data_IF_711121552808
#
_entry.id   IF_711121552808
#
_cell.length_a   1.000
_cell.length_b   1.000
_cell.length_c   1.000
_cell.angle_alpha   90.00
_cell.angle_beta   90.00
_cell.angle_gamma   90.00
#
_symmetry.space_group_name_H-M   'P 1'
#
loop_
_entity.id
_entity.type
_entity.pdbx_description
1 polymer ?
#
# COMPACT_ATOMS: atom_id res chain seq x y z
N UNK A 1 -21.25 21.84 -42.84
CA UNK A 1 -20.34 21.64 -41.73
C UNK A 1 -19.55 23.02 -41.81
N UNK A 2 -19.50 24.56 -42.10
CA UNK A 2 -18.94 25.74 -42.22
C UNK A 2 -18.83 26.99 -41.11
N UNK A 3 -20.35 26.70 -40.06
CA UNK A 3 -20.79 27.42 -39.20
C UNK A 3 -19.80 27.52 -37.89
N UNK A 4 -19.25 27.03 -37.54
CA UNK A 4 -18.41 26.38 -36.52
C UNK A 4 -17.01 26.60 -36.57
N UNK A 5 -16.02 27.46 -37.63
CA UNK A 5 -14.96 28.29 -37.27
C UNK A 5 -15.38 29.44 -36.76
N UNK A 6 -15.18 29.13 -34.84
CA UNK A 6 -15.93 30.14 -34.22
C UNK A 6 -15.31 31.74 -34.23
N UNK A 7 -16.49 32.77 -34.87
CA UNK A 7 -16.27 33.56 -34.45
C UNK A 7 -15.88 34.68 -33.71
N UNK A 8 -14.94 33.77 -32.87
CA UNK A 8 -13.95 34.21 -31.68
C UNK A 8 -12.66 34.64 -32.88
N UNK A 9 -12.17 33.82 -33.79
CA UNK A 9 -10.98 33.63 -34.33
C UNK A 9 -10.79 34.35 -35.66
N UNK A 10 -11.94 35.00 -35.96
CA UNK A 10 -11.88 35.92 -36.92
C UNK A 10 -11.74 37.34 -36.52
N UNK A 11 -12.81 37.64 -34.83
CA UNK A 11 -12.54 38.77 -34.39
C UNK A 11 -10.77 39.06 -33.97
N UNK A 12 -9.95 38.23 -33.86
CA UNK A 12 -9.04 38.34 -33.09
C UNK A 12 -7.91 38.79 -34.32
N UNK A 13 -8.31 38.44 -35.19
CA UNK A 13 -6.90 38.74 -36.80
C UNK A 13 -7.71 39.13 -37.82
N UNK A 14 -7.50 40.09 -37.90
CA UNK A 14 -8.49 41.00 -39.59
C UNK A 14 -7.97 40.77 -40.71
N UNK A 15 -6.76 40.66 -40.53
CA UNK A 15 -5.96 40.39 -41.76
C UNK A 15 -6.28 38.46 -42.25
N UNK A 16 -6.79 37.95 -41.47
CA UNK A 16 -7.03 36.26 -41.64
C UNK A 16 -8.19 36.34 -42.00
N UNK A 17 -9.27 37.17 -41.59
CA UNK A 17 -10.64 37.34 -41.56
C UNK A 17 -10.65 38.03 -43.37
N UNK A 18 -10.35 39.04 -43.93
CA UNK A 18 -9.64 39.36 -45.45
C UNK A 18 -9.77 38.20 -46.33
N UNK A 19 -8.65 37.42 -46.00
CA UNK A 19 -7.87 36.77 -46.99
C UNK A 19 -9.15 35.17 -47.07
N UNK A 20 -9.99 35.05 -45.88
CA UNK A 20 -11.01 34.07 -46.12
C UNK A 20 -12.19 34.42 -46.91
N UNK A 21 -12.47 35.98 -46.68
CA UNK A 21 -13.01 36.57 -47.44
C UNK A 21 -12.78 36.67 -49.22
N UNK A 22 -11.35 36.93 -49.16
CA UNK A 22 -11.03 36.67 -50.33
C UNK A 22 -10.84 35.40 -51.26
N UNK A 23 -10.90 34.65 -50.43
CA UNK A 23 -10.95 32.94 -50.92
C UNK A 23 -12.16 32.53 -50.87
N UNK A 24 -13.35 32.99 -50.35
CA UNK A 24 -14.42 32.38 -50.48
C UNK A 24 -15.42 33.38 -51.86
N UNK A 25 -14.53 34.28 -52.19
CA UNK A 25 -15.40 35.26 -53.22
C UNK A 25 -14.18 34.76 -54.83
N UNK A 26 -12.80 34.42 -54.64
CA UNK A 26 -12.25 34.51 -55.88
C UNK A 26 -12.00 32.93 -56.25
N UNK A 27 -12.15 31.70 -55.07
CA UNK A 27 -11.36 30.38 -55.87
C UNK A 27 -12.43 29.83 -55.64
N UNK A 28 -13.09 29.66 -54.20
CA UNK A 28 -13.92 28.35 -53.97
C UNK A 28 -15.57 28.70 -54.01
N UNK A 29 -16.75 27.87 -54.37
CA UNK A 29 -17.11 27.58 -54.22
C UNK A 29 -18.12 27.13 -53.10
N UNK A 30 -19.85 26.87 -52.87
CA UNK A 30 -20.69 26.81 -51.17
C UNK A 30 -19.75 25.37 -51.08
N UNK A 31 -19.67 24.37 -52.05
CA UNK A 31 -19.08 23.11 -51.69
C UNK A 31 -17.64 22.74 -51.61
N UNK A 32 -16.85 23.78 -51.50
CA UNK A 32 -15.38 23.77 -51.14
C UNK A 32 -14.64 23.35 -52.63
N UNK A 33 -14.82 23.55 -53.63
CA UNK A 33 -14.57 23.06 -54.90
C UNK A 33 -14.23 24.41 -55.45
N UNK A 34 -12.74 23.99 -56.47
CA UNK A 34 -12.76 25.68 -57.20
C UNK A 34 -13.73 25.79 -58.52
N UNK A 35 -14.01 27.12 -58.40
CA UNK A 35 -15.23 27.82 -59.42
C UNK A 35 -14.75 27.73 -60.87
N UNK A 36 -13.41 26.82 -60.91
CA UNK A 36 -13.10 26.82 -62.23
C UNK A 36 -13.44 25.35 -63.08
N UNK A 37 -13.71 24.15 -61.98
CA UNK A 37 -13.47 22.73 -62.05
C UNK A 37 -15.50 22.59 -61.83
N UNK A 38 -16.28 23.44 -61.32
CA UNK A 38 -17.72 23.81 -61.01
C UNK A 38 -17.94 24.02 -62.26
N UNK A 39 -17.33 24.78 -63.39
CA UNK A 39 -18.12 25.28 -64.95
C UNK A 39 -17.81 24.38 -65.69
N UNK A 40 -16.74 23.28 -65.46
CA UNK A 40 -16.51 21.91 -66.05
C UNK A 40 -17.92 21.05 -66.00
N UNK A 41 -18.23 20.94 -64.58
CA UNK A 41 -19.07 19.86 -64.42
C UNK A 41 -20.43 20.48 -65.41
N UNK A 42 -20.18 21.81 -65.36
CA UNK A 42 -22.14 22.05 -65.49
C UNK A 42 -22.09 22.20 -66.85
N UNK A 43 -21.39 21.92 -68.01
CA UNK A 43 -21.26 21.53 -69.18
C UNK A 43 -22.70 20.37 -69.62
N UNK A 44 -23.48 20.61 -70.27
CA UNK A 44 -24.70 19.79 -70.63
C UNK A 44 -23.71 18.43 -71.02
N UNK A 45 -22.75 18.37 -71.69
CA UNK A 45 -22.22 17.40 -72.72
C UNK A 45 -21.60 16.76 -71.08
N UNK A 46 -21.47 17.21 -70.91
CA UNK A 46 -20.56 16.06 -69.48
C UNK A 46 -21.52 15.91 -68.67
N UNK A 47 -22.69 16.28 -68.32
CA UNK A 47 -23.69 15.60 -67.38
C UNK A 47 -24.56 14.73 -68.53
N UNK A 48 -24.53 14.84 -69.65
CA UNK A 48 -25.12 13.43 -70.41
C UNK A 48 -24.16 12.62 -70.56
N UNK A 49 -22.72 12.89 -70.56
CA UNK A 49 -22.32 11.46 -70.62
C UNK A 49 -21.81 11.38 -69.71
N UNK A 50 -21.83 11.38 -68.53
CA UNK A 50 -22.43 11.07 -66.75
C UNK A 50 -23.64 10.06 -67.02
N UNK A 51 -24.71 10.73 -67.09
CA UNK A 51 -25.59 9.59 -67.43
C UNK A 51 -25.56 8.52 -67.90
N UNK A 52 -25.66 8.62 -69.43
CA UNK A 52 -25.08 8.01 -69.92
C UNK A 52 -24.45 6.58 -69.50
N UNK A 53 -22.57 7.05 -68.82
CA UNK A 53 -22.09 6.36 -67.63
C UNK A 53 -22.64 5.68 -66.98
N UNK A 54 -23.82 6.31 -66.32
CA UNK A 54 -24.66 5.89 -65.01
C UNK A 54 -25.57 5.22 -65.00
N UNK A 55 -26.02 4.73 -66.22
CA UNK A 55 -27.24 4.81 -67.33
C UNK A 55 -26.41 3.23 -67.94
N UNK A 56 -25.37 3.16 -68.23
CA UNK A 56 -24.21 1.90 -68.00
C UNK A 56 -24.11 0.92 -67.67
N UNK A 57 -23.40 1.71 -65.95
CA UNK A 57 -22.60 1.39 -64.98
C UNK A 57 -24.18 0.47 -64.28
N UNK A 58 -25.00 0.94 -64.04
CA UNK A 58 -26.40 0.50 -63.30
C UNK A 58 -26.98 -0.67 -64.76
N UNK A 59 -26.95 -0.74 -65.91
CA UNK A 59 -27.36 -1.92 -66.44
C UNK A 59 -26.06 -3.34 -66.19
N UNK A 60 -24.37 -2.54 -66.33
CA UNK A 60 -23.61 -3.75 -65.78
C UNK A 60 -23.65 -4.23 -64.48
N UNK A 61 -24.18 -2.96 -63.45
CA UNK A 61 -24.33 -3.79 -62.47
C UNK A 61 -25.09 -4.77 -61.87
N UNK A 62 -26.83 -4.66 -62.78
CA UNK A 62 -27.97 -5.52 -62.90
C UNK A 62 -27.30 -7.01 -63.69
N UNK A 63 -26.12 -6.78 -64.58
CA UNK A 63 -26.22 -8.06 -65.35
C UNK A 63 -24.94 -8.56 -64.75
N UNK A 64 -24.26 -8.15 -63.95
CA UNK A 64 -23.07 -9.04 -63.21
C UNK A 64 -23.42 -9.74 -62.40
N UNK A 65 -24.39 -9.60 -60.99
CA UNK A 65 -25.06 -10.58 -60.29
C UNK A 65 -26.12 -11.51 -61.04
N UNK A 66 -26.94 -11.03 -62.23
CA UNK A 66 -27.43 -12.18 -63.01
C UNK A 66 -26.75 -12.75 -63.96
N UNK A 67 -25.39 -12.30 -64.45
CA UNK A 67 -24.83 -13.39 -64.94
C UNK A 67 -24.00 -14.47 -63.61
N UNK A 68 -23.25 -14.18 -62.71
CA UNK A 68 -23.13 -14.66 -61.18
C UNK A 68 -24.11 -15.89 -60.81
N UNK A 69 -25.39 -15.30 -60.99
CA UNK A 69 -26.92 -16.63 -60.72
C UNK A 69 -26.99 -17.57 -61.74
N UNK A 70 -26.48 -16.85 -62.52
CA UNK A 70 -26.87 -17.49 -64.60
C UNK A 70 -26.14 -19.18 -64.39
N UNK A 71 -24.34 -18.19 -63.79
CA UNK A 71 -23.48 -19.87 -63.74
C UNK A 71 -23.52 -20.48 -62.65
N UNK A 72 -24.20 -19.90 -61.64
CA UNK A 72 -24.38 -20.47 -60.40
C UNK A 72 -25.49 -21.91 -60.65
N UNK A 73 -26.49 -21.52 -61.31
CA UNK A 73 -28.06 -22.12 -61.70
C UNK A 73 -27.72 -23.03 -63.05
N UNK A 74 -26.47 -23.22 -63.62
CA UNK A 74 -26.15 -24.01 -64.84
C UNK A 74 -26.67 -24.02 -65.94
N UNK A 75 -27.49 -23.11 -66.33
CA UNK A 75 -28.57 -22.70 -67.57
C UNK A 75 -27.95 -22.41 -68.60
N UNK A 76 -27.63 -23.22 -69.41
CA UNK A 76 -26.49 -22.50 -70.47
C UNK A 76 -27.86 -21.62 -71.66
N UNK A 77 -27.25 -20.43 -71.19
CA UNK A 77 -28.23 -19.87 -72.55
C UNK A 77 -27.30 -19.30 -73.20
N UNK A 78 -27.46 -19.90 -74.68
CA UNK A 78 -26.27 -19.41 -75.70
C UNK A 78 -26.20 -18.23 -75.84
N UNK A 79 -27.02 -17.41 -75.18
CA UNK A 79 -27.01 -16.21 -75.59
C UNK A 79 -26.31 -15.24 -74.70
N UNK A 80 -26.25 -15.76 -73.20
CA UNK A 80 -25.05 -14.91 -72.36
C UNK A 80 -23.74 -15.79 -72.95
N UNK A 81 -23.22 -16.28 -73.24
CA UNK A 81 -21.51 -16.66 -73.91
C UNK A 81 -21.48 -15.37 -75.18
N UNK A 82 -22.39 -15.55 -76.32
CA UNK A 82 -22.55 -14.18 -77.16
C UNK A 82 -22.24 -13.21 -76.74
N UNK A 83 -22.84 -13.02 -75.66
CA UNK A 83 -22.86 -11.61 -74.66
C UNK A 83 -21.46 -11.33 -74.25
N UNK A 84 -21.31 -12.14 -73.43
CA UNK A 84 -19.53 -12.47 -73.05
C UNK A 84 -18.72 -11.36 -74.31
N UNK A 85 -18.68 -12.93 -75.23
CA UNK A 85 -17.46 -12.31 -76.17
C UNK A 85 -18.10 -10.97 -77.10
N UNK A 86 -19.18 -10.45 -77.05
CA UNK A 86 -19.58 -9.06 -77.70
C UNK A 86 -18.97 -7.87 -76.79
N UNK A 87 -19.04 -8.37 -75.15
CA UNK A 87 -18.46 -7.36 -74.75
C UNK A 87 -17.05 -7.61 -74.42
N UNK A 88 -16.50 -8.68 -74.29
CA UNK A 88 -14.50 -8.72 -74.62
C UNK A 88 -14.02 -7.85 -75.50
N UNK A 89 -14.71 -7.79 -76.91
CA UNK A 89 -14.48 -7.53 -77.83
C UNK A 89 -14.82 -5.57 -77.97
N UNK A 90 -15.98 -5.40 -77.02
CA UNK A 90 -15.77 -3.91 -77.24
C UNK A 90 -14.97 -2.90 -75.84
N UNK A 91 -14.90 -4.37 -75.37
CA UNK A 91 -13.97 -3.68 -73.66
C UNK A 91 -12.58 -3.82 -74.65
N UNK A 92 -11.66 -4.57 -75.26
CA UNK A 92 -10.78 -4.73 -75.88
C UNK A 92 -10.41 -3.14 -76.83
N UNK A 93 -11.88 -2.91 -77.44
CA UNK A 93 -11.69 -2.15 -78.30
C UNK A 93 -12.33 -0.24 -77.56
N UNK A 94 -12.54 -0.29 -76.52
CA UNK A 94 -12.41 0.80 -75.49
C UNK A 94 -10.94 0.70 -75.02
N UNK A 95 -10.46 0.24 -74.44
CA UNK A 95 -9.30 0.24 -74.20
C UNK A 95 -8.54 0.73 -75.37
N UNK A 96 -8.66 -0.12 -76.32
CA UNK A 96 -7.89 0.48 -77.70
C UNK A 96 -7.89 2.10 -77.83
N UNK A 97 -9.18 2.55 -77.87
CA UNK A 97 -9.59 3.87 -78.02
C UNK A 97 -8.46 4.37 -76.81
N UNK A 98 -8.56 4.32 -76.05
CA UNK A 98 -8.06 4.67 -74.58
C UNK A 98 -6.53 5.02 -75.04
N UNK A 99 -5.56 3.59 -75.24
CA UNK A 99 -4.61 3.74 -75.89
C UNK A 99 -4.11 4.71 -76.86
N UNK A 100 -5.22 5.33 -78.44
CA UNK A 100 -5.04 6.01 -79.32
C UNK A 100 -5.09 7.13 -79.08
N UNK A 101 -5.62 7.69 -77.26
CA UNK A 101 -5.38 8.93 -76.96
C UNK A 101 -4.35 9.40 -76.01
N UNK A 102 -3.42 8.99 -76.06
CA UNK A 102 -1.98 9.42 -75.74
C UNK A 102 -2.49 10.79 -75.35
N UNK A 103 -2.31 11.68 -74.52
CA UNK A 103 -2.38 13.00 -74.32
C UNK A 103 -0.50 12.96 -73.65
N UNK A 104 0.74 13.33 -74.42
CA UNK A 104 1.49 13.75 -73.86
C UNK A 104 1.71 14.70 -72.69
N UNK A 105 1.56 14.53 -71.78
CA UNK A 105 1.73 15.50 -70.88
C UNK A 105 2.62 14.37 -69.41
N UNK A 106 3.95 14.21 -69.76
CA UNK A 106 4.90 14.56 -69.32
C UNK A 106 6.65 14.21 -69.63
N UNK A 107 6.86 15.23 -70.62
CA UNK A 107 8.51 15.51 -70.89
C UNK A 107 8.57 16.77 -70.87
N UNK A 108 9.26 17.48 -70.03
CA UNK A 108 9.99 18.83 -69.86
C UNK A 108 9.15 20.04 -70.16
N UNK A 109 9.50 21.01 -68.93
CA UNK A 109 9.21 22.07 -69.31
C UNK A 109 10.68 22.32 -70.05
N UNK A 110 10.69 23.00 -70.98
CA UNK A 110 11.23 24.86 -71.42
C UNK A 110 10.79 25.24 -72.55
N UNK A 111 10.86 26.75 -72.39
CA UNK A 111 10.51 27.42 -73.38
C UNK A 111 9.88 27.40 -74.96
N UNK A 112 8.95 28.24 -74.67
CA UNK A 112 9.12 29.41 -76.21
C UNK A 112 7.49 29.75 -75.79
N UNK A 113 7.85 31.62 -75.74
CA UNK A 113 6.08 32.21 -75.96
C UNK A 113 5.31 32.27 -77.09
N UNK A 114 3.82 31.81 -76.70
CA UNK A 114 2.93 32.19 -78.11
C UNK A 114 2.09 33.36 -77.69
N UNK A 115 2.09 34.49 -77.84
CA UNK A 115 1.56 35.31 -78.48
C UNK A 115 0.14 34.71 -79.52
N UNK A 116 -1.20 34.98 -78.88
CA UNK A 116 -2.15 34.36 -79.64
C UNK A 116 -2.10 34.97 -81.38
N UNK A 117 -2.93 34.52 -82.81
CA UNK A 117 -3.65 34.80 -83.31
C UNK A 117 -4.58 33.32 -83.84
N UNK A 118 -6.06 34.35 -83.84
CA UNK A 118 -6.95 33.23 -84.52
C UNK A 118 -6.97 33.08 -85.55
N UNK A 119 -6.87 31.64 -87.08
CA UNK A 119 -7.64 31.48 -88.11
C UNK A 119 -7.53 30.48 -88.12
N UNK A 120 -8.44 29.83 -88.50
CA UNK A 120 -9.12 29.02 -89.53
C UNK A 120 -8.12 27.86 -90.16
N UNK A 121 -8.13 26.58 -90.19
CA UNK A 121 -8.12 25.40 -90.75
C UNK A 121 -8.69 24.11 -90.47
N UNK A 122 -9.85 23.56 -91.37
CA UNK A 122 -10.02 22.09 -91.26
C UNK A 122 -9.00 21.23 -91.63
N UNK A 123 -8.49 20.90 -90.97
CA UNK A 123 -7.30 19.27 -91.38
C UNK A 123 -6.52 19.57 -90.36
N UNK A 124 -6.93 19.58 -89.28
CA UNK A 124 -5.86 18.73 -87.76
C UNK A 124 -5.96 17.14 -87.97
N UNK A 125 -5.60 16.49 -88.77
CA UNK A 125 -5.50 15.41 -88.54
C UNK A 125 -4.94 14.91 -87.65
N UNK A 126 -5.45 14.71 -86.41
CA UNK A 126 -4.72 13.68 -84.85
C UNK A 126 -4.64 12.56 -85.51
N UNK A 127 -3.33 12.59 -86.03
CA UNK A 127 -2.64 10.89 -86.55
C UNK A 127 -2.27 10.48 -85.33
N UNK A 128 -3.25 9.36 -84.93
CA UNK A 128 -2.74 8.48 -84.01
C UNK A 128 -1.80 7.59 -84.11
N UNK A 129 -0.97 7.05 -83.45
CA UNK A 129 0.79 6.15 -83.26
C UNK A 129 0.57 5.20 -84.76
N UNK A 130 -0.26 5.20 -85.67
CA UNK A 130 -0.83 3.75 -86.68
C UNK A 130 -1.37 4.51 -87.61
N UNK A 131 -1.86 5.51 -87.65
CA UNK A 131 -2.60 6.43 -89.34
C UNK A 131 -3.73 5.19 -89.20
N UNK A 132 -4.76 4.93 -88.00
CA UNK A 132 -6.04 4.55 -87.95
C UNK A 132 -6.76 5.90 -87.71
N UNK A 133 -7.95 6.29 -88.88
CA UNK A 133 -8.70 7.62 -88.33
C UNK A 133 -9.42 6.39 -87.27
N UNK A 134 -10.36 7.92 -86.29
CA UNK A 134 -11.56 7.68 -85.46
C UNK A 134 -12.54 7.23 -86.55
N UNK A 135 -12.94 7.69 -87.48
CA UNK A 135 -13.78 7.60 -88.38
C UNK A 135 -14.22 5.96 -89.38
N UNK A 136 -12.80 5.63 -89.28
CA UNK A 136 -13.18 4.01 -89.98
C UNK A 136 -13.26 2.98 -88.93
N UNK A 137 -12.86 3.17 -87.41
CA UNK A 137 -13.11 2.43 -86.42
C UNK A 137 -14.43 2.54 -85.73
N UNK A 138 -15.58 4.00 -86.14
CA UNK A 138 -16.59 3.85 -85.78
C UNK A 138 -17.36 2.92 -86.61
N UNK A 139 -17.32 3.10 -87.84
CA UNK A 139 -18.12 2.33 -88.70
C UNK A 139 -18.27 0.91 -88.52
N UNK A 140 -16.84 0.40 -87.61
CA UNK A 140 -17.35 -1.35 -87.63
C UNK A 140 -17.87 -1.54 -86.23
N UNK A 141 -17.83 -0.04 -84.86
CA UNK A 141 -18.73 -0.03 -84.05
C UNK A 141 -20.34 -0.05 -84.03
N UNK A 142 -20.72 1.06 -84.96
CA UNK A 142 -21.90 0.91 -85.20
C UNK A 142 -22.75 0.13 -85.16
N UNK A 143 -22.40 -1.20 -85.92
CA UNK A 143 -23.24 -2.18 -86.15
C UNK A 143 -23.28 -3.22 -84.78
N UNK A 144 -22.22 -3.28 -83.98
CA UNK A 144 -22.30 -3.93 -82.40
C UNK A 144 -23.14 -3.30 -81.74
N UNK A 145 -22.66 -2.29 -81.82
CA UNK A 145 -23.31 -0.85 -81.06
C UNK A 145 -25.13 -0.80 -81.02
N UNK A 146 -25.87 -1.18 -82.49
CA UNK A 146 -27.66 -1.37 -82.38
C UNK A 146 -27.45 -2.95 -82.44
N UNK A 147 -26.51 -3.92 -82.09
CA UNK A 147 -26.76 -5.29 -81.90
C UNK A 147 -26.65 -4.59 -79.98
N UNK A 148 -25.61 -4.53 -79.29
CA UNK A 148 -25.53 -3.78 -77.99
C UNK A 148 -27.17 -2.98 -77.48
N UNK A 149 -27.95 -2.31 -78.62
CA UNK A 149 -28.77 -1.27 -78.05
C UNK A 149 -30.07 -2.22 -77.99
N UNK A 150 -30.16 -3.31 -79.16
CA UNK A 150 -31.20 -4.08 -79.04
C UNK A 150 -31.35 -5.17 -77.35
N UNK A 151 -29.94 -5.38 -77.04
CA UNK A 151 -30.17 -5.88 -76.25
C UNK A 151 -30.01 -5.59 -74.72
N UNK A 152 -29.33 -4.05 -75.21
CA UNK A 152 -30.04 -3.06 -74.04
C UNK A 152 -31.47 -3.10 -73.32
N UNK A 153 -32.53 -3.12 -74.71
CA UNK A 153 -33.96 -3.65 -74.10
C UNK A 153 -34.23 -4.53 -73.83
N UNK A 154 -33.49 -5.68 -74.50
CA UNK A 154 -33.94 -7.16 -73.75
C UNK A 154 -33.69 -7.00 -72.28
N UNK A 155 -33.00 -7.07 -72.18
CA UNK A 155 -31.75 -6.59 -70.70
C UNK A 155 -32.31 -5.70 -69.47
N UNK A 156 -32.96 -4.37 -69.99
CA UNK A 156 -33.71 -3.92 -69.39
C UNK A 156 -35.48 -4.83 -69.30
N UNK A 157 -35.60 -5.10 -70.36
CA UNK A 157 -37.53 -5.73 -69.93
C UNK A 157 -37.23 -6.91 -68.71
N UNK A 158 -36.21 -7.37 -68.88
CA UNK A 158 -35.65 -8.88 -67.98
C UNK A 158 -35.28 -8.03 -66.54
N UNK A 159 -34.98 -7.41 -66.03
CA UNK A 159 -34.56 -6.34 -64.93
C UNK A 159 -36.05 -5.86 -64.77
N UNK A 160 -36.34 -5.18 -65.41
CA UNK A 160 -38.06 -4.62 -65.15
C UNK A 160 -38.93 -5.74 -64.62
N UNK A 161 -39.12 -6.75 -65.03
CA UNK A 161 -39.76 -8.34 -64.84
C UNK A 161 -39.47 -8.73 -63.81
N UNK A 162 -38.19 -8.81 -63.28
CA UNK A 162 -37.54 -9.34 -61.97
C UNK A 162 -37.79 -8.15 -60.89
N UNK A 163 -37.25 -6.85 -60.88
CA UNK A 163 -37.45 -5.90 -60.55
C UNK A 163 -39.51 -5.73 -59.64
N UNK A 164 -39.86 -6.43 -60.46
CA UNK A 164 -41.73 -6.32 -60.39
C UNK A 164 -42.10 -7.16 -59.67
N UNK A 165 -41.47 -8.57 -60.41
CA UNK A 165 -41.50 -9.67 -59.52
C UNK A 165 -41.08 -9.73 -57.74
N UNK A 166 -39.94 -9.03 -57.48
CA UNK A 166 -39.42 -8.59 -56.38
C UNK A 166 -40.57 -7.48 -55.31
N UNK A 167 -40.85 -6.58 -56.38
CA UNK A 167 -41.84 -5.26 -55.55
C UNK A 167 -42.98 -6.56 -55.25
N UNK A 168 -43.27 -7.24 -55.88
CA UNK A 168 -44.91 -8.27 -55.84
C UNK A 168 -44.70 -9.08 -54.94
N UNK A 169 -43.42 -9.76 -54.70
CA UNK A 169 -43.17 -10.46 -53.27
C UNK A 169 -43.11 -9.70 -51.98
N UNK A 170 -42.14 -8.52 -52.06
CA UNK A 170 -42.35 -7.73 -50.54
C UNK A 170 -43.60 -7.15 -50.85
N UNK A 171 -44.23 -6.55 -51.63
CA UNK A 171 -45.99 -6.26 -51.35
C UNK A 171 -46.68 -7.50 -50.90
N UNK A 172 -46.22 -9.08 -51.04
CA UNK A 172 -47.49 -9.88 -51.15
C UNK A 172 -46.94 -9.82 -49.00
N UNK A 173 -45.81 -10.33 -49.24
CA UNK A 173 -45.25 -10.74 -47.72
C UNK A 173 -45.75 -9.27 -46.76
N UNK A 174 -45.56 -7.89 -46.84
CA UNK A 174 -46.15 -6.84 -46.15
C UNK A 174 -47.73 -6.64 -45.80
N UNK A 175 -48.31 -6.95 -47.12
CA UNK A 175 -49.94 -7.11 -47.14
C UNK A 175 -50.68 -8.18 -46.87
N UNK A 176 -49.82 -9.44 -46.81
CA UNK A 176 -50.55 -11.03 -46.65
C UNK A 176 -51.61 -10.99 -47.58
N UNK A 177 -51.60 -10.55 -48.73
CA UNK A 177 -52.59 -10.98 -49.23
C UNK A 177 -52.67 -12.07 -50.37
N UNK A 178 -53.53 -13.26 -49.79
CA UNK A 178 -54.23 -14.39 -50.43
C UNK A 178 -53.97 -13.99 -52.21
N UNK A 179 -53.97 -15.16 -52.94
CA UNK A 179 -53.61 -15.54 -54.14
C UNK A 179 -54.27 -14.52 -55.28
N UNK A 180 -55.48 -14.03 -55.10
CA UNK A 180 -56.46 -13.01 -55.87
C UNK A 180 -55.77 -11.71 -55.92
N UNK A 181 -55.00 -10.89 -56.44
CA UNK A 181 -55.26 -9.34 -56.63
C UNK A 181 -54.29 -9.03 -58.00
N UNK A 182 -55.28 -8.62 -58.25
CA UNK A 182 -54.75 -7.90 -59.90
C UNK A 182 -53.42 -6.84 -60.13
N UNK A 183 -52.63 -7.41 -60.56
CA UNK A 183 -50.56 -7.16 -61.20
C UNK A 183 -51.00 -5.55 -60.70
N UNK A 184 -52.48 -4.73 -61.16
CA UNK A 184 -52.12 -3.43 -61.36
C UNK A 184 -52.47 -2.84 -59.57
N UNK A 185 -53.22 -3.45 -58.62
CA UNK A 185 -53.19 -3.06 -57.18
C UNK A 185 -52.16 -3.70 -56.42
N UNK A 186 -51.34 -4.32 -57.45
CA UNK A 186 -49.90 -4.77 -56.37
C UNK A 186 -48.52 -3.85 -56.68
N UNK A 187 -49.04 -3.08 -57.97
CA UNK A 187 -48.13 -1.93 -58.62
C UNK A 187 -48.93 -0.97 -57.55
N UNK A 188 -49.88 -0.44 -57.39
CA UNK A 188 -49.86 0.84 -56.98
C UNK A 188 -49.87 0.69 -55.47
N UNK A 189 -50.08 -0.49 -54.64
CA UNK A 189 -49.63 -0.95 -53.41
C UNK A 189 -48.00 -0.89 -53.05
N UNK A 190 -47.49 -1.13 -53.70
CA UNK A 190 -46.03 -1.51 -54.47
C UNK A 190 -45.42 0.15 -53.97
N UNK A 191 -46.23 1.13 -54.68
CA UNK A 191 -45.56 2.35 -54.38
C UNK A 191 -46.41 3.30 -52.98
N UNK A 192 -47.26 2.36 -52.57
CA UNK A 192 -48.00 2.66 -50.88
C UNK A 192 -46.38 2.46 -50.45
N UNK A 193 -45.67 1.26 -50.73
CA UNK A 193 -44.66 0.44 -49.76
C UNK A 193 -44.07 1.65 -49.27
N UNK A 194 -43.16 2.76 -50.00
CA UNK A 194 -42.70 2.96 -49.87
C UNK A 194 -42.81 4.29 -49.20
N UNK A 195 -44.17 5.01 -49.33
CA UNK A 195 -44.79 6.05 -48.00
C UNK A 195 -44.47 5.12 -46.96
N UNK A 196 -45.33 3.91 -47.05
CA UNK A 196 -45.46 3.07 -45.31
C UNK A 196 -44.09 2.76 -44.63
N UNK A 197 -42.93 2.76 -45.34
CA UNK A 197 -41.16 2.68 -45.16
C UNK A 197 -40.63 3.42 -44.69
N UNK A 198 -41.00 4.86 -45.42
CA UNK A 198 -41.00 6.17 -44.79
C UNK A 198 -41.68 6.82 -43.50
N UNK A 199 -42.66 6.63 -43.21
CA UNK A 199 -43.34 6.46 -42.24
C UNK A 199 -43.10 5.67 -41.20
N UNK A 200 -42.55 4.58 -41.07
CA UNK A 200 -42.35 3.58 -40.36
C UNK A 200 -40.88 3.85 -40.01
N UNK A 201 -40.21 4.31 -40.60
CA UNK A 201 -38.81 4.81 -40.14
C UNK A 201 -38.77 5.99 -39.44
N UNK A 202 -39.50 6.89 -39.92
CA UNK A 202 -39.95 7.97 -39.18
C UNK A 202 -40.07 7.97 -37.48
N UNK A 203 -41.28 6.86 -37.44
CA UNK A 203 -41.81 6.40 -36.71
C UNK A 203 -40.49 5.82 -35.70
N UNK A 204 -39.79 5.00 -36.25
CA UNK A 204 -38.57 4.52 -35.60
C UNK A 204 -37.56 5.32 -35.33
N UNK A 205 -37.32 6.54 -36.30
CA UNK A 205 -36.46 7.27 -35.24
C UNK A 205 -37.07 7.88 -34.61
N UNK A 206 -38.17 8.94 -34.11
CA UNK A 206 -38.87 9.50 -33.01
C UNK A 206 -39.44 8.65 -31.87
N UNK A 207 -39.38 7.12 -32.11
CA UNK A 207 -38.85 6.14 -31.07
C UNK A 207 -37.63 6.30 -30.40
N UNK A 208 -36.85 5.77 -31.18
CA UNK A 208 -34.99 5.77 -30.88
C UNK A 208 -34.61 7.34 -30.58
N UNK A 209 -35.53 8.34 -30.64
CA UNK A 209 -35.30 9.96 -29.93
C UNK A 209 -35.89 9.44 -28.42
N UNK A 210 -37.13 9.25 -28.35
CA UNK A 210 -38.07 9.30 -27.21
C UNK A 210 -37.46 7.70 -25.88
N UNK A 211 -36.38 7.37 -26.78
CA UNK A 211 -35.62 5.85 -25.74
C UNK A 211 -34.44 6.94 -25.36
N UNK A 212 -33.89 7.73 -25.78
CA UNK A 212 -32.86 7.82 -25.93
C UNK A 212 -33.03 9.48 -24.34
N UNK A 213 -34.11 10.12 -24.38
CA UNK A 213 -34.86 11.11 -23.71
C UNK A 213 -35.06 10.10 -22.60
N UNK A 214 -35.84 9.14 -22.18
CA UNK A 214 -36.21 8.21 -21.44
C UNK A 214 -34.76 7.72 -20.44
N UNK A 215 -34.18 7.50 -21.15
CA UNK A 215 -32.32 7.10 -20.46
C UNK A 215 -31.88 8.17 -20.09
N UNK A 216 -31.74 9.37 -20.92
CA UNK A 216 -31.99 11.41 -19.96
C UNK A 216 -32.12 11.38 -18.86
N UNK A 217 -33.65 11.37 -18.72
CA UNK A 217 -34.03 11.33 -17.50
C UNK A 217 -34.17 10.45 -16.44
N UNK A 218 -34.27 9.34 -16.67
CA UNK A 218 -33.41 7.79 -15.97
C UNK A 218 -32.10 8.48 -15.22
N UNK A 219 -31.52 8.99 -16.15
CA UNK A 219 -29.65 9.48 -15.50
C UNK A 219 -30.03 10.48 -14.91
N UNK A 220 -30.73 11.72 -15.02
CA UNK A 220 -30.94 12.46 -14.48
C UNK A 220 -31.75 12.65 -12.61
N UNK A 221 -32.81 11.18 -13.17
CA UNK A 221 -33.25 10.63 -11.55
C UNK A 221 -32.89 10.37 -10.64
N UNK A 222 -31.31 9.88 -11.55
CA UNK A 222 -30.77 8.67 -10.33
C UNK A 222 -29.53 9.67 -9.96
N UNK A 223 -28.97 10.88 -10.45
CA UNK A 223 -28.50 11.58 -10.00
C UNK A 223 -28.79 12.59 -8.95
N UNK A 224 -30.19 12.85 -8.96
CA UNK A 224 -30.93 13.49 -7.90
C UNK A 224 -31.09 12.72 -6.55
N UNK A 225 -31.21 11.08 -6.65
CA UNK A 225 -31.13 10.21 -5.54
C UNK A 225 -29.76 10.05 -5.18
N UNK A 226 -29.03 10.23 -6.20
CA UNK A 226 -27.60 9.84 -5.10
C UNK A 226 -27.67 11.73 -4.66
N UNK A 227 -27.90 12.69 -5.19
CA UNK A 227 -27.61 13.68 -4.47
C UNK A 227 -28.09 13.49 -2.92
N UNK A 228 -29.67 13.43 -2.66
CA UNK A 228 -30.23 13.44 -1.34
C UNK A 228 -29.75 12.48 -0.56
N UNK A 229 -29.18 10.84 -0.95
CA UNK A 229 -28.63 9.95 -0.41
C UNK A 229 -26.85 10.51 -0.08
N UNK A 230 -26.58 11.46 -0.40
CA UNK A 230 -24.79 12.65 -0.01
C UNK A 230 -25.29 13.19 0.76
N UNK A 231 -26.56 14.00 1.05
CA UNK A 231 -26.65 14.79 1.78
C UNK A 231 -27.63 13.96 3.21
N UNK A 232 -28.51 13.01 2.73
CA UNK A 232 -28.10 12.19 4.58
C UNK A 232 -26.79 11.31 4.76
N UNK A 233 -26.19 10.87 4.06
CA UNK A 233 -24.78 10.38 4.70
C UNK A 233 -24.23 11.83 5.39
N UNK A 234 -24.13 12.82 4.72
CA UNK A 234 -23.60 14.16 5.23
C UNK A 234 -24.11 14.33 6.82
N UNK A 235 -25.49 14.63 6.65
CA UNK A 235 -25.96 14.99 8.09
C UNK A 235 -26.34 13.60 8.94
N UNK A 236 -25.73 12.45 8.28
CA UNK A 236 -25.76 11.67 9.68
C UNK A 236 -24.22 11.65 9.96
N UNK A 237 -23.04 11.99 9.19
CA UNK A 237 -21.92 12.35 9.87
C UNK A 237 -21.71 13.49 10.80
N UNK A 238 -22.32 14.69 10.23
CA UNK A 238 -23.32 15.65 11.54
C UNK A 238 -23.27 15.22 12.53
N UNK A 239 -24.22 14.30 12.95
CA UNK A 239 -25.39 13.74 13.95
C UNK A 239 -23.94 12.70 14.28
N UNK A 240 -23.45 11.71 14.02
CA UNK A 240 -22.53 11.06 15.02
C UNK A 240 -21.10 11.81 15.26
N UNK A 241 -20.90 13.02 14.77
CA UNK A 241 -19.69 13.98 14.85
C UNK A 241 -20.46 14.35 16.29
N UNK A 242 -21.24 15.36 16.41
CA UNK A 242 -21.99 15.97 17.61
C UNK A 242 -22.15 14.82 18.86
N UNK A 243 -22.93 14.00 18.64
CA UNK A 243 -22.94 12.65 19.20
C UNK A 243 -21.10 12.37 20.27
N UNK A 244 -20.72 11.96 19.17
CA UNK A 244 -19.54 11.35 19.91
C UNK A 244 -18.42 12.58 20.31
N UNK A 245 -18.59 13.54 20.00
CA UNK A 245 -17.60 14.38 20.52
C UNK A 245 -18.61 15.69 21.52
N UNK A 246 -19.59 15.91 21.50
CA UNK A 246 -20.42 16.66 22.23
C UNK A 246 -21.09 16.24 23.13
N UNK A 247 -21.64 14.76 22.83
CA UNK A 247 -22.92 14.55 24.19
C UNK A 247 -21.94 13.56 25.02
N UNK A 248 -20.83 13.09 24.63
CA UNK A 248 -20.19 11.90 24.69
C UNK A 248 -19.32 12.68 25.93
N UNK A 249 -18.88 13.68 25.64
CA UNK A 249 -17.89 14.39 26.14
C UNK A 249 -18.58 15.09 27.19
N UNK A 250 -19.75 15.58 27.04
CA UNK A 250 -20.17 16.41 28.03
C UNK A 250 -21.07 15.12 29.43
N UNK A 251 -21.07 13.94 28.68
CA UNK A 251 -22.00 13.05 29.51
C UNK A 251 -20.74 12.42 30.77
N UNK A 252 -19.60 12.28 30.13
CA UNK A 252 -18.77 11.82 30.41
C UNK A 252 -17.91 13.19 31.94
N UNK A 253 -18.01 14.89 31.00
CA UNK A 253 -17.70 15.28 32.13
C UNK A 253 -18.46 15.45 33.52
N UNK A 254 -19.71 15.25 33.50
CA UNK A 254 -21.33 14.96 34.38
C UNK A 254 -20.97 13.89 35.02
N UNK A 255 -20.52 12.81 34.49
CA UNK A 255 -19.94 11.93 35.08
C UNK A 255 -18.81 11.69 36.27
N UNK A 256 -18.01 12.51 36.07
CA UNK A 256 -16.65 12.66 36.28
C UNK A 256 -17.20 13.69 37.82
N UNK A 257 -17.86 15.04 37.41
CA UNK A 257 -18.16 15.69 38.12
C UNK A 257 -18.67 14.77 39.30
N UNK A 258 -19.97 14.44 39.27
CA UNK A 258 -20.90 13.65 39.96
C UNK A 258 -19.71 12.65 40.81
N UNK A 259 -18.77 11.64 40.24
CA UNK A 259 -18.27 11.01 40.67
C UNK A 259 -16.68 11.61 41.94
N UNK A 260 -16.34 12.87 41.36
CA UNK A 260 -15.25 13.74 42.04
C UNK A 260 -16.61 14.64 43.32
N UNK A 261 -17.68 14.94 42.97
CA UNK A 261 -18.21 14.93 44.64
C UNK A 261 -18.82 13.61 45.47
N UNK A 262 -19.07 12.71 44.98
CA UNK A 262 -18.49 11.58 45.97
C UNK A 262 -17.16 11.36 46.61
N UNK A 263 -16.52 11.79 45.78
CA UNK A 263 -15.12 11.17 46.46
C UNK A 263 -14.84 12.72 47.76
N UNK A 264 -14.91 13.37 46.82
CA UNK A 264 -15.02 14.77 47.99
C UNK A 264 -16.11 14.33 49.59
N UNK A 265 -17.07 13.55 49.07
CA UNK A 265 -18.03 13.83 50.36
C UNK A 265 -17.03 12.52 50.94
N UNK A 266 -17.07 11.47 50.46
CA UNK A 266 -16.30 10.09 51.17
C UNK A 266 -14.93 10.68 52.28
N UNK A 267 -13.97 11.49 51.41
CA UNK A 267 -13.12 11.87 51.98
C UNK A 267 -13.19 12.95 53.10
N UNK A 268 -14.69 13.85 53.33
CA UNK A 268 -14.96 14.48 54.30
C UNK A 268 -15.66 13.84 55.63
N UNK A 269 -16.26 12.17 54.77
CA UNK A 269 -16.81 11.67 55.96
C UNK A 269 -15.41 10.83 56.71
N UNK A 270 -14.52 10.86 56.31
CA UNK A 270 -13.47 10.28 56.84
C UNK A 270 -12.27 11.35 57.56
N UNK A 271 -12.43 12.31 57.35
CA UNK A 271 -11.79 13.37 58.11
C UNK A 271 -12.52 13.29 59.24
N UNK A 272 -14.03 13.78 59.42
CA UNK A 272 -14.95 13.35 60.39
C UNK A 272 -14.72 12.41 61.43
N UNK A 273 -14.77 11.17 60.70
CA UNK A 273 -14.74 10.04 61.45
C UNK A 273 -13.50 9.88 61.93
N UNK A 274 -11.87 10.39 61.47
CA UNK A 274 -11.13 10.72 62.02
C UNK A 274 -11.02 11.56 63.03
N UNK A 275 -11.56 12.82 63.25
CA UNK A 275 -11.89 14.01 64.07
C UNK A 275 -12.56 12.86 65.67
N UNK A 276 -13.63 12.41 64.96
CA UNK A 276 -14.45 12.05 65.98
C UNK A 276 -13.97 10.73 67.13
N UNK A 277 -12.97 10.00 66.71
CA UNK A 277 -12.01 9.20 67.03
C UNK A 277 -10.98 9.67 67.72
N UNK A 278 -10.12 10.77 66.82
CA UNK A 278 -9.45 11.50 68.43
C UNK A 278 -9.97 12.64 69.21
N UNK A 279 -11.39 12.67 68.93
CA UNK A 279 -12.01 13.07 70.16
C UNK A 279 -12.63 12.24 71.45
N UNK A 280 -12.52 10.67 70.87
CA UNK A 280 -12.90 9.96 71.73
C UNK A 280 -11.94 9.54 72.49
N UNK A 281 -10.30 9.55 71.77
CA UNK A 281 -8.84 8.97 72.58
C UNK A 281 -8.67 9.73 73.62
N UNK A 282 -9.16 11.01 72.76
CA UNK A 282 -8.46 12.11 73.94
C UNK A 282 -9.24 12.98 74.62
N UNK A 283 -10.11 12.25 75.01
CA UNK A 283 -11.07 12.44 75.99
C UNK A 283 -10.26 13.37 77.24
N UNK A 284 -11.23 14.76 77.64
CA UNK A 284 -10.61 15.08 78.68
C UNK A 284 -9.65 14.61 80.15
N UNK A 285 -9.99 13.48 80.55
CA UNK A 285 -9.79 12.19 81.47
C UNK A 285 -8.50 12.23 80.80
N UNK A 286 -8.27 11.71 79.66
CA UNK A 286 -7.35 10.52 79.51
C UNK A 286 -6.00 11.94 79.35
N UNK A 287 -6.24 13.10 78.65
CA UNK A 287 -5.37 14.13 78.95
C UNK A 287 -4.33 14.48 80.30
N UNK A 288 -5.75 15.12 81.23
CA UNK A 288 -5.56 14.68 82.50
C UNK A 288 -4.25 14.00 83.25
N UNK A 289 -4.76 12.67 82.71
CA UNK A 289 -3.88 11.39 82.98
C UNK A 289 -2.08 11.48 82.64
N UNK A 290 -2.68 11.70 81.11
CA UNK A 290 -1.12 11.49 80.39
C UNK A 290 -0.46 13.10 80.27
N UNK A 291 -0.78 14.22 81.21
CA UNK A 291 -0.30 15.49 81.44
C UNK A 291 0.59 14.94 83.09
N UNK A 292 0.00 14.07 83.55
CA UNK A 292 0.43 13.61 84.82
C UNK A 292 1.58 12.36 84.98
N UNK A 293 1.10 11.87 83.69
CA UNK A 293 2.75 10.64 83.36
C UNK A 293 3.58 11.14 82.92
N UNK A 294 3.25 12.45 81.83
CA UNK A 294 4.29 13.26 81.38
C UNK A 294 5.18 13.78 82.44
N UNK A 295 4.42 14.53 83.30
CA UNK A 295 5.06 15.43 84.25
C UNK A 295 6.14 14.46 84.84
N UNK A 296 5.74 12.92 85.72
CA UNK A 296 6.49 12.08 86.30
C UNK A 296 7.54 11.37 85.48
N UNK A 297 7.72 11.07 84.24
CA UNK A 297 8.55 10.93 83.03
C UNK A 297 9.72 11.97 83.10
N UNK A 298 9.53 13.55 82.40
CA UNK A 298 10.25 14.34 82.74
C UNK A 298 10.65 14.63 84.69
N UNK A 299 10.20 14.13 85.28
CA UNK A 299 10.94 13.83 86.35
C UNK A 299 12.19 12.78 86.58
N UNK A 300 11.63 11.87 86.48
CA UNK A 300 12.75 10.89 85.88
C UNK A 300 13.99 10.83 85.19
N UNK A 301 13.35 11.28 84.06
CA UNK A 301 14.51 11.41 83.15
C UNK A 301 15.65 12.62 83.34
N UNK A 302 15.19 13.93 84.08
CA UNK A 302 16.02 14.73 85.22
C UNK A 302 16.89 14.18 85.92
N UNK A 303 16.43 12.96 86.89
CA UNK A 303 17.13 12.66 87.86
C UNK A 303 17.99 11.76 87.17
N UNK A 304 17.45 10.65 86.15
CA UNK A 304 18.46 10.12 85.34
C UNK A 304 19.58 10.72 84.62
N UNK A 305 19.28 12.34 84.54
CA UNK A 305 20.24 13.06 83.72
C UNK A 305 20.96 13.18 84.53
N UNK A 306 20.87 13.65 86.08
CA UNK A 306 21.58 13.96 87.34
C UNK A 306 22.25 13.19 87.69
N UNK A 307 21.97 11.52 87.83
CA UNK A 307 22.73 10.41 87.60
C UNK A 307 24.07 10.16 86.52
N UNK A 308 23.74 10.33 86.18
CA UNK A 308 24.63 10.17 84.68
C UNK A 308 25.62 11.45 84.33
N UNK A 309 25.42 12.38 84.61
CA UNK A 309 26.41 13.53 84.72
C UNK A 309 27.57 12.78 85.78
N UNK A 310 27.04 12.57 87.09
CA UNK A 310 27.47 12.20 88.09
C UNK A 310 28.60 11.28 88.33
N UNK A 311 27.83 10.14 87.67
CA UNK A 311 28.44 9.00 86.90
C UNK A 311 30.10 9.43 86.06
N UNK A 312 29.29 10.45 85.03
CA UNK A 312 30.30 10.12 84.24
C UNK A 312 31.42 11.39 84.94
N UNK A 313 31.40 12.22 85.76
CA UNK A 313 32.45 12.70 86.40
C UNK A 313 32.99 11.96 87.48
N UNK A 314 32.71 10.87 88.02
CA UNK A 314 33.73 9.62 88.81
C UNK A 314 34.30 8.89 87.57
N UNK A 315 33.54 8.83 86.16
CA UNK A 315 34.39 7.99 85.51
C UNK A 315 35.65 8.79 85.03
N UNK A 316 35.32 10.23 84.75
CA UNK A 316 36.47 11.00 84.10
C UNK A 316 38.00 11.51 85.64
N UNK A 317 37.25 11.38 86.82
CA UNK A 317 38.36 11.58 87.87
C UNK A 317 39.27 9.98 87.59
N UNK A 318 38.21 8.96 87.52
CA UNK A 318 38.51 7.16 87.51
C UNK A 318 40.12 7.33 86.41
N UNK A 319 39.71 7.93 84.96
CA UNK A 319 39.76 7.61 83.86
C UNK A 319 41.54 8.79 84.30
N UNK A 320 41.31 9.90 84.41
CA UNK A 320 42.86 10.51 85.05
C UNK A 320 43.96 10.07 85.79
N UNK A 321 42.99 9.37 86.61
CA UNK A 321 43.81 7.95 87.35
C UNK A 321 44.65 6.84 86.80
N UNK A 322 43.81 6.55 85.54
CA UNK A 322 44.27 5.76 84.52
C UNK A 322 45.29 6.46 83.94
N UNK A 323 45.51 6.99 83.46
CA UNK A 323 46.44 8.31 82.84
C UNK A 323 47.81 7.59 83.54
N UNK A 324 47.57 8.10 85.16
CA UNK A 324 48.91 7.77 85.81
C UNK A 324 49.26 6.51 86.04
N UNK A 325 48.48 5.80 86.06
CA UNK A 325 48.82 3.98 85.83
C UNK A 325 49.64 3.40 84.68
N UNK A 326 48.65 4.23 83.40
CA UNK A 326 50.09 4.14 82.36
C UNK A 326 50.98 4.10 82.42
N UNK A 327 51.60 5.31 82.89
CA UNK A 327 53.10 5.95 83.32
C UNK A 327 53.77 5.14 84.13
N UNK A 328 52.89 4.66 85.37
CA UNK A 328 53.41 3.50 86.21
C UNK A 328 53.83 2.47 85.23
N UNK A 329 52.74 2.07 84.56
CA UNK A 329 53.01 0.86 83.59
C UNK A 329 53.93 0.35 83.16
N UNK A 330 54.30 1.78 82.31
CA UNK A 330 55.45 2.06 81.49
C UNK A 330 57.30 1.72 82.00
N UNK A 331 56.81 2.80 83.16
CA UNK A 331 57.94 2.30 83.84
C UNK A 331 58.33 1.24 84.49
N UNK A 332 57.41 0.64 85.15
CA UNK A 332 57.50 -1.27 85.58
C UNK A 332 58.29 -1.78 84.14
N UNK A 333 57.29 -1.66 83.07
CA UNK A 333 57.54 -2.76 81.10
C UNK A 333 59.13 -2.71 81.08
N UNK A 334 59.76 -1.44 81.60
CA UNK A 334 60.94 -1.00 81.34
C UNK A 334 61.56 -1.04 82.08
N UNK A 335 61.47 -1.62 83.26
CA UNK A 335 62.39 -2.59 84.68
C UNK A 335 62.26 -4.02 84.10
N UNK A 336 60.87 -4.60 83.39
CA UNK A 336 60.74 -5.91 83.23
C UNK A 336 61.52 -6.15 82.69
N UNK A 337 61.74 -5.60 81.35
CA UNK A 337 63.09 -5.62 80.36
C UNK A 337 64.06 -5.68 80.58
N UNK A 338 64.54 -5.02 82.11
CA UNK A 338 65.95 -5.34 81.62
C UNK A 338 66.09 -6.19 83.16
N UNK A 339 65.04 -6.63 83.40
CA UNK A 339 65.42 -8.04 84.48
C UNK A 339 65.00 -9.03 83.74
N UNK A 340 64.24 -9.09 82.40
CA UNK A 340 64.73 -10.45 81.50
C UNK A 340 65.78 -10.26 80.83
N UNK A 341 66.64 -9.15 80.02
CA UNK A 341 67.65 -9.06 79.47
C UNK A 341 68.33 -9.89 81.13
N UNK A 342 69.12 -9.62 82.19
CA UNK A 342 69.34 -9.78 83.10
C UNK A 342 69.23 -11.27 83.52
N UNK A 343 68.15 -11.83 83.11
CA UNK A 343 67.72 -13.20 83.54
C UNK A 343 67.68 -14.24 82.96
N UNK A 344 67.89 -13.53 81.21
CA UNK A 344 68.78 -14.29 79.66
C UNK A 344 69.78 -14.38 79.78
N UNK A 345 70.60 -13.46 80.64
CA UNK A 345 72.00 -13.90 80.57
C UNK A 345 72.30 -14.65 82.36
N UNK A 346 71.28 -14.91 82.91
CA UNK A 346 71.80 -15.80 83.76
C UNK A 346 71.12 -17.27 83.45
N UNK A 347 69.50 -17.55 82.85
CA UNK A 347 69.85 -18.96 82.00
C UNK A 347 70.23 -19.23 81.77
N UNK A 348 71.42 -18.50 80.49
CA UNK A 348 72.43 -19.07 80.00
C UNK A 348 73.18 -20.17 80.82
N UNK A 349 73.42 -20.06 82.16
CA UNK A 349 74.06 -20.66 82.84
C UNK A 349 73.79 -21.94 83.46
N UNK A 350 72.43 -22.44 83.49
CA UNK A 350 72.95 -24.08 84.46
C UNK A 350 71.30 -24.97 84.27
N UNK A 351 71.54 -26.38 84.69
CA UNK A 351 70.88 -27.52 84.70
C UNK A 351 69.98 -28.47 85.69
N UNK A 352 69.31 -29.92 85.20
CA UNK A 352 68.95 -31.17 85.70
C UNK A 352 67.88 -31.61 86.44
N UNK A 353 67.44 -32.92 86.63
CA UNK A 353 67.01 -34.34 86.01
C UNK A 353 66.04 -35.51 87.02
N UNK A 354 65.19 -36.10 86.35
CA UNK A 354 64.30 -36.83 86.68
C UNK A 354 64.35 -38.65 87.94
N UNK A 355 65.78 -38.98 87.84
CA UNK A 355 66.39 -40.03 88.72
C UNK A 355 65.17 -40.03 89.82
N UNK A 356 65.04 -39.56 90.93
CA UNK A 356 64.88 -39.50 91.85
C UNK A 356 63.21 -40.14 92.22
N UNK A 357 62.62 -40.19 91.15
CA UNK A 357 60.72 -40.24 91.44
C UNK A 357 60.84 -41.96 91.16
N UNK A 358 61.49 -42.57 90.53
CA UNK A 358 61.56 -43.74 90.26
C UNK A 358 61.51 -44.85 91.87
N UNK A 359 62.69 -43.89 92.46
CA UNK A 359 62.71 -44.91 93.84
C UNK A 359 61.60 -44.46 94.34
N UNK A 360 60.65 -43.82 94.85
CA UNK A 360 59.84 -43.70 95.60
C UNK A 360 58.62 -44.29 94.94
N UNK A 361 58.52 -44.56 93.80
CA UNK A 361 57.47 -45.75 93.61
C UNK A 361 57.74 -47.21 94.14
N UNK A 362 58.96 -47.75 94.30
CA UNK A 362 59.13 -49.16 94.72
C UNK A 362 58.77 -48.91 96.03
N UNK A 363 58.59 -47.70 97.09
CA UNK A 363 58.53 -48.27 98.17
C UNK A 363 57.36 -48.25 98.17
N UNK A 364 56.23 -47.26 97.53
CA UNK A 364 55.11 -47.37 97.61
C UNK A 364 54.18 -48.63 97.52
N UNK A 365 54.82 -49.61 96.90
CA UNK A 365 54.54 -51.41 96.24
C UNK A 365 54.36 -52.42 97.61
N UNK A 366 55.07 -51.53 98.57
CA UNK A 366 55.50 -52.34 100.26
C UNK A 366 54.36 -51.92 101.12
N UNK A 367 53.92 -50.42 101.06
CA UNK A 367 53.04 -49.62 102.12
C UNK A 367 51.80 -48.85 102.01
N UNK A 368 51.47 -48.95 100.43
CA UNK A 368 50.84 -48.45 99.96
C UNK A 368 50.19 -46.84 100.30
N UNK A 369 51.15 -45.81 100.46
CA UNK A 369 51.03 -44.59 100.47
C UNK A 369 50.98 -43.33 99.53
N UNK A 370 51.26 -43.85 98.18
CA UNK A 370 50.94 -42.66 97.08
C UNK A 370 49.60 -42.90 97.08
N UNK A 371 49.02 -41.81 97.02
CA UNK A 371 47.56 -41.83 96.65
C UNK A 371 47.00 -41.14 95.35
N UNK A 372 48.36 -40.28 94.49
CA UNK A 372 48.09 -40.62 93.11
C UNK A 372 49.61 -39.97 92.48
N UNK A 373 49.66 -40.27 91.20
CA UNK A 373 50.78 -40.23 90.41
C UNK A 373 51.16 -38.85 89.52
N UNK A 374 51.33 -38.01 89.79
CA UNK A 374 50.83 -36.75 88.58
C UNK A 374 51.64 -36.34 87.74
N UNK A 375 53.12 -36.64 87.23
CA UNK A 375 53.65 -36.41 86.33
C UNK A 375 54.97 -37.16 86.91
N UNK A 376 56.28 -36.94 85.59
CA UNK A 376 57.44 -37.79 85.67
C UNK A 376 58.32 -36.81 86.57
N UNK A 377 58.23 -35.85 87.05
CA UNK A 377 59.04 -35.55 88.44
C UNK A 377 57.99 -34.81 89.66
N UNK A 378 56.84 -35.57 89.48
CA UNK A 378 56.11 -35.24 91.16
C UNK A 378 54.94 -36.26 91.46
N UNK A 379 54.96 -36.41 92.58
CA UNK A 379 54.11 -37.78 93.04
C UNK A 379 53.48 -37.10 94.30
N UNK A 380 52.14 -37.36 94.33
CA UNK A 380 50.98 -37.24 95.54
C UNK A 380 51.20 -38.10 96.85
N UNK A 381 51.48 -37.74 97.18
CA UNK A 381 51.90 -38.70 98.84
C UNK A 381 50.73 -38.43 100.27
N UNK A 382 50.37 -39.91 100.53
CA UNK A 382 49.87 -39.15 102.31
C UNK A 382 50.45 -38.46 102.98
N UNK A 383 50.05 -37.47 103.52
CA UNK A 383 50.45 -36.48 104.29
C UNK A 383 51.22 -37.02 105.42
N UNK A 384 50.77 -38.11 106.59
CA UNK A 384 51.18 -38.68 107.73
C UNK A 384 52.21 -39.82 107.08
N UNK A 385 52.16 -39.84 105.85
CA UNK A 385 53.53 -41.08 105.55
C UNK A 385 54.65 -40.33 104.83
N UNK A 386 54.85 -38.79 104.06
CA UNK A 386 55.86 -38.16 104.11
C UNK A 386 56.95 -38.69 104.70
N UNK A 387 57.36 -37.97 106.24
CA UNK A 387 58.27 -38.21 106.93
C UNK A 387 58.60 -39.46 106.95
N UNK A 388 57.85 -40.37 107.02
CA UNK A 388 58.91 -41.65 106.75
C UNK A 388 59.54 -42.32 105.68
N UNK A 389 58.96 -41.90 104.60
CA UNK A 389 58.75 -42.07 102.97
C UNK A 389 60.68 -41.26 102.91
N UNK A 390 60.74 -39.71 103.46
CA UNK A 390 61.89 -39.54 103.71
C UNK A 390 62.93 -39.87 103.97
N UNK A 391 62.76 -40.36 105.40
CA UNK A 391 63.66 -40.93 105.66
C UNK A 391 63.70 -42.34 105.33
N UNK A 392 62.97 -43.46 104.60
CA UNK A 392 62.95 -44.75 104.13
C UNK A 392 63.89 -44.36 102.33
N UNK A 393 63.50 -43.26 101.92
CA UNK A 393 64.17 -42.67 100.81
C UNK A 393 65.67 -42.76 101.08
N UNK A 394 65.91 -41.71 102.06
CA UNK A 394 67.14 -41.61 102.68
C UNK A 394 68.04 -42.71 102.88
N UNK A 395 67.15 -43.77 103.81
CA UNK A 395 67.84 -45.04 104.13
C UNK A 395 68.23 -45.90 103.46
N UNK A 396 67.40 -45.71 102.41
CA UNK A 396 67.82 -46.93 100.77
C UNK A 396 68.61 -45.81 99.87
N UNK A 397 68.72 -44.85 99.97
CA UNK A 397 69.95 -43.79 99.46
C UNK A 397 71.43 -44.10 100.02
N UNK A 398 71.07 -44.30 101.71
CA UNK A 398 72.31 -45.00 102.49
C UNK A 398 73.07 -45.97 101.86
N UNK A 399 71.42 -47.04 101.97
CA UNK A 399 71.94 -48.79 102.02
C UNK A 399 72.45 -49.00 100.54
N UNK A 400 72.13 -47.92 99.60
CA UNK A 400 72.60 -48.49 98.45
C UNK A 400 74.01 -47.63 97.93
N UNK A 401 74.02 -46.37 98.52
CA UNK A 401 75.57 -46.08 98.89
C UNK A 401 76.78 -47.00 99.47
N UNK A 402 76.29 -47.96 100.43
CA UNK A 402 77.25 -48.69 101.17
C UNK A 402 77.42 -50.11 100.70
N UNK A 403 76.48 -50.46 99.34
CA UNK A 403 76.25 -51.22 99.02
C UNK A 403 77.16 -51.63 97.51
N UNK A 404 77.35 -50.15 97.31
CA UNK A 404 78.06 -49.79 95.86
C UNK A 404 79.40 -49.93 96.36
N UNK A 405 80.38 -49.83 97.38
CA UNK A 405 81.80 -50.11 97.71
C UNK A 405 82.14 -51.76 97.73
N UNK A 406 81.84 -52.48 96.65
CA UNK A 406 83.09 -53.33 96.42
C UNK A 406 83.86 -53.53 94.92
N UNK A 407 85.25 -53.58 95.25
CA UNK A 407 86.32 -52.61 94.44
C UNK A 407 86.19 -53.18 92.85
N UNK A 408 87.15 -52.79 91.96
CA UNK A 408 86.27 -52.68 90.63
C UNK A 408 86.93 -53.76 89.64
N UNK A 409 86.90 -53.99 88.64
CA UNK A 409 87.53 -54.56 87.70
C UNK A 409 87.73 -53.05 86.32
N UNK A 410 89.04 -53.03 86.00
CA UNK A 410 89.28 -51.63 85.68
C UNK A 410 89.15 -51.41 84.05
N UNK A 411 89.39 -50.32 84.06
CA UNK A 411 89.76 -49.48 82.73
C UNK A 411 90.19 -50.66 81.45
N UNK A 412 89.65 -50.49 80.67
CA UNK A 412 90.02 -49.59 78.76
C UNK A 412 89.24 -48.59 78.04
#
# INVERSE_FOLDING_TARGET
MSDIIKQAVLTTNPNLAELYEQLKTLYLAPDGTTKALAKEIDQEEFIKERTEYLENLTLYNALQPSLLQAYLKNTKCKEHEKISETLDKVLCFAESKQYLNFRPIDLSLNNVDFKGTEADDDDAITIGLLGLTEKELFKRVEKELDYLNQFKKIILNSIESKLTDQCEDIAKLYYCLGEDTNSKLLATKAFQLDQVLTRKHEELRMSKISLIENQIRLGERITTYLKVMKEILKNLWELIEEFKYHHEKEKNKAFNDYFAGIVRSIVLKLKVLRLQAIMNVYDKETIESLSVIRKELVKEENEKNILMKNLNNQLMEYQNIGDEFEQIIQMYSDIVKEIETTQDDISRIKPTDPTVKQVINKLNERKQFIIEDLDDTHLFIDAKAVEEVKIEVEKLLEENTYKSDLPPPNEK
#
